data_IF_755814628403
#
_entry.id   IF_755814628403
#
_cell.length_a   1.000
_cell.length_b   1.000
_cell.length_c   1.000
_cell.angle_alpha   90.00
_cell.angle_beta   90.00
_cell.angle_gamma   90.00
#
_symmetry.space_group_name_H-M   'P 1'
#
loop_
_entity.id
_entity.type
_entity.pdbx_description
1 polymer ?
#
# COMPACT_ATOMS: atom_id res chain seq x y z
N UNK A 1 38.62 19.78 22.29
CA UNK A 1 38.64 19.74 23.37
C UNK A 1 38.63 18.13 23.40
N UNK A 2 39.43 17.07 24.29
CA UNK A 2 40.03 16.13 25.05
C UNK A 2 39.12 16.02 26.09
N UNK A 3 37.99 15.06 25.58
CA UNK A 3 37.24 14.13 26.54
C UNK A 3 37.51 14.39 27.91
N UNK A 4 37.20 14.17 29.15
CA UNK A 4 37.29 13.82 30.09
C UNK A 4 37.22 12.23 30.10
N UNK A 5 38.12 11.31 31.22
CA UNK A 5 38.23 10.09 31.04
C UNK A 5 36.92 9.14 31.04
N UNK A 6 36.51 8.90 30.28
CA UNK A 6 35.01 8.41 30.13
C UNK A 6 34.93 7.12 29.54
N UNK A 7 33.66 6.00 29.24
CA UNK A 7 33.88 5.17 28.66
C UNK A 7 32.66 5.35 27.35
N UNK A 8 33.54 5.52 26.15
CA UNK A 8 32.88 6.03 25.09
C UNK A 8 31.95 4.53 24.51
N UNK A 9 30.81 4.27 24.07
CA UNK A 9 29.94 3.31 24.06
C UNK A 9 29.45 3.70 22.24
N UNK A 10 30.35 3.13 21.56
CA UNK A 10 29.88 2.84 20.31
C UNK A 10 28.67 2.04 19.83
N UNK A 11 27.53 2.38 19.16
CA UNK A 11 26.04 1.67 19.03
C UNK A 11 26.72 1.30 17.65
N UNK A 12 27.21 -0.07 17.35
CA UNK A 12 26.92 -0.94 15.87
C UNK A 12 25.57 -0.75 15.62
N UNK A 13 25.23 -0.85 14.33
CA UNK A 13 23.61 -0.85 13.69
C UNK A 13 24.17 -1.84 12.62
N UNK A 14 23.27 -2.89 12.25
CA UNK A 14 23.00 -4.09 11.40
C UNK A 14 23.51 -5.81 11.92
N UNK A 15 24.14 -5.86 13.25
CA UNK A 15 24.28 -6.48 13.85
C UNK A 15 23.25 -8.00 13.40
N UNK A 16 21.64 -7.86 13.62
CA UNK A 16 20.78 -8.52 13.56
C UNK A 16 20.12 -8.06 12.49
N UNK A 17 20.26 -9.32 11.82
CA UNK A 17 19.25 -9.01 10.53
C UNK A 17 18.17 -9.14 10.99
N UNK A 18 16.77 -8.22 10.85
CA UNK A 18 15.18 -8.64 10.98
C UNK A 18 14.62 -9.37 9.75
N UNK A 19 14.24 -9.96 9.99
CA UNK A 19 12.64 -10.66 9.09
C UNK A 19 11.66 -9.82 9.78
N UNK A 20 11.22 -10.03 8.45
CA UNK A 20 9.95 -9.10 8.30
C UNK A 20 8.67 -10.31 9.48
N UNK A 21 7.96 -9.44 10.73
CA UNK A 21 7.01 -10.37 11.30
C UNK A 21 5.65 -10.74 10.93
N UNK A 22 5.43 -10.71 10.30
CA UNK A 22 4.41 -10.92 9.32
C UNK A 22 4.48 -10.61 7.66
N UNK A 23 4.09 -11.43 6.97
CA UNK A 23 4.33 -11.16 5.32
C UNK A 23 3.42 -9.35 5.05
N UNK A 24 2.12 -9.67 5.95
CA UNK A 24 1.42 -8.47 5.70
C UNK A 24 1.96 -6.52 5.80
N UNK A 25 3.29 -6.63 6.06
CA UNK A 25 4.31 -5.65 6.36
C UNK A 25 5.28 -5.66 5.52
N UNK A 26 5.62 -6.35 4.33
CA UNK A 26 6.47 -6.99 3.25
C UNK A 26 5.43 -5.77 2.11
N UNK A 27 5.70 -4.49 1.95
CA UNK A 27 5.77 -3.12 0.84
C UNK A 27 6.44 -3.27 -0.33
N UNK A 28 6.13 -3.06 -1.65
CA UNK A 28 7.20 -2.30 -2.52
C UNK A 28 6.81 -0.67 -2.61
N UNK A 29 7.72 -0.41 -3.15
CA UNK A 29 7.66 1.25 -4.16
C UNK A 29 8.63 1.19 -5.22
N UNK A 30 7.66 1.67 -6.28
CA UNK A 30 7.81 1.87 -7.33
C UNK A 30 8.14 3.10 -7.67
N UNK A 31 9.16 3.54 -7.83
CA UNK A 31 9.73 5.52 -8.52
C UNK A 31 9.98 5.00 -9.87
N UNK A 32 9.38 5.92 -10.46
CA UNK A 32 9.48 6.11 -12.04
C UNK A 32 10.19 7.65 -11.92
N UNK A 33 11.62 7.71 -12.10
CA UNK A 33 12.02 8.96 -12.13
C UNK A 33 12.52 9.74 -13.31
N UNK A 34 12.94 10.49 -13.52
CA UNK A 34 13.31 11.30 -14.91
C UNK A 34 14.94 10.80 -15.03
N UNK A 35 15.50 10.66 -14.28
CA UNK A 35 16.88 10.48 -14.19
C UNK A 35 17.44 9.34 -12.87
N UNK A 36 18.34 8.30 -13.42
CA UNK A 36 18.73 7.26 -12.33
C UNK A 36 19.67 7.90 -11.80
N UNK A 37 19.67 7.76 -9.87
CA UNK A 37 19.79 8.21 -9.07
C UNK A 37 20.96 7.18 -8.58
N UNK A 38 21.62 6.05 -9.18
CA UNK A 38 22.55 4.82 -8.11
C UNK A 38 23.98 4.68 -9.81
N UNK A 39 24.71 4.98 -9.32
CA UNK A 39 25.66 4.47 -9.76
C UNK A 39 25.98 2.78 -10.45
N UNK A 40 26.76 2.75 -11.37
CA UNK A 40 27.02 1.60 -11.83
C UNK A 40 27.99 0.56 -10.55
N UNK A 41 27.45 -0.30 -10.48
CA UNK A 41 28.26 -1.08 -9.14
C UNK A 41 27.46 -1.15 -7.95
N UNK A 42 26.89 -0.74 -7.91
CA UNK A 42 25.72 -0.42 -6.59
C UNK A 42 25.32 -1.67 -5.72
N UNK A 43 25.03 -1.71 -4.54
CA UNK A 43 24.52 -3.08 -4.07
C UNK A 43 23.22 -3.12 -4.58
N UNK A 44 22.19 -2.49 -5.42
CA UNK A 44 21.34 -3.16 -6.31
C UNK A 44 21.08 -4.21 -7.20
N UNK A 45 20.17 -4.87 -7.25
CA UNK A 45 19.92 -6.21 -7.90
C UNK A 45 19.08 -5.41 -9.43
N UNK A 46 20.26 -5.90 -10.50
CA UNK A 46 19.43 -5.08 -11.91
C UNK A 46 18.49 -6.06 -12.37
N UNK A 47 17.26 -5.80 -12.22
CA UNK A 47 16.34 -6.63 -13.30
C UNK A 47 16.29 -6.03 -14.57
N UNK A 48 15.39 -6.79 -15.56
CA UNK A 48 14.97 -6.32 -16.68
C UNK A 48 13.26 -6.17 -16.19
N UNK A 49 12.79 -4.39 -17.00
CA UNK A 49 11.43 -4.71 -16.94
C UNK A 49 10.42 -4.97 -18.61
N UNK A 50 11.53 -4.41 -18.97
CA UNK A 50 11.74 -4.61 -20.91
C UNK A 50 12.52 -4.88 -21.60
N UNK A 51 12.99 -5.22 -22.12
CA UNK A 51 14.34 -5.58 -23.25
C UNK A 51 14.92 -4.11 -23.64
N UNK A 52 14.34 -2.86 -23.32
CA UNK A 52 14.98 -1.59 -23.27
C UNK A 52 15.38 -0.91 -21.56
N UNK A 53 14.47 -1.31 -20.84
CA UNK A 53 14.29 -0.66 -19.41
C UNK A 53 14.36 -1.72 -18.34
N UNK A 54 15.34 -1.48 -17.58
CA UNK A 54 15.79 -2.43 -16.25
C UNK A 54 15.46 -1.03 -15.28
N UNK A 55 15.31 -2.07 -14.19
CA UNK A 55 14.49 -1.49 -12.51
C UNK A 55 16.19 -1.81 -11.42
N UNK A 56 16.17 -0.86 -10.65
CA UNK A 56 17.57 -1.78 -9.59
C UNK A 56 16.06 -1.87 -8.43
N UNK A 57 16.59 -3.13 -7.78
CA UNK A 57 15.53 -3.35 -6.92
C UNK A 57 16.31 -3.37 -5.80
N UNK A 58 16.18 -2.90 -4.61
CA UNK A 58 16.51 -3.19 -3.13
C UNK A 58 16.03 -3.46 -2.34
N UNK A 59 16.07 -4.48 -1.30
CA UNK A 59 15.08 -4.74 -0.28
C UNK A 59 15.67 -4.07 1.28
N UNK A 60 15.07 -3.05 1.61
CA UNK A 60 15.59 -2.48 2.86
C UNK A 60 14.44 -2.44 4.05
N UNK A 61 15.46 -2.88 5.37
CA UNK A 61 14.55 -3.18 6.35
C UNK A 61 14.51 -2.24 7.65
N UNK A 62 15.49 -0.97 7.50
CA UNK A 62 15.60 0.09 8.17
C UNK A 62 16.26 1.06 7.17
N UNK A 63 15.71 2.56 7.74
CA UNK A 63 16.28 3.78 6.95
C UNK A 63 17.67 3.66 6.66
N UNK A 64 18.76 3.01 7.52
CA UNK A 64 19.88 3.65 7.09
C UNK A 64 20.30 2.61 6.36
N UNK A 65 19.87 1.37 6.23
CA UNK A 65 20.37 0.98 4.97
C UNK A 65 20.56 1.16 3.21
N UNK A 66 19.78 2.39 3.81
CA UNK A 66 19.76 3.29 2.14
C UNK A 66 21.00 4.01 2.32
N UNK A 67 21.72 4.32 3.68
CA UNK A 67 23.55 4.73 3.59
C UNK A 67 24.23 3.87 2.88
N UNK A 68 24.04 2.70 3.22
CA UNK A 68 25.00 1.83 2.95
C UNK A 68 25.15 1.68 1.23
N UNK A 69 23.69 1.78 0.98
CA UNK A 69 23.18 1.37 -0.66
C UNK A 69 24.10 2.67 -1.74
N UNK A 70 23.81 3.62 -0.96
CA UNK A 70 24.11 5.26 -1.55
C UNK A 70 25.77 4.86 -1.65
N UNK A 71 26.67 4.58 -0.28
CA UNK A 71 28.11 4.59 -0.06
C UNK A 71 28.37 5.84 1.00
N UNK A 72 27.12 6.11 1.42
CA UNK A 72 27.08 7.53 2.04
C UNK A 72 27.46 7.74 3.69
N UNK A 73 27.73 8.60 4.23
CA UNK A 73 27.34 8.02 6.06
C UNK A 73 25.63 8.71 5.82
N UNK A 74 25.36 7.74 7.01
CA UNK A 74 24.04 7.98 7.44
C UNK A 74 23.55 9.38 7.47
N UNK A 75 24.47 10.24 8.16
CA UNK A 75 24.57 11.95 8.39
C UNK A 75 23.77 12.50 7.18
N UNK A 76 24.52 11.81 5.77
CA UNK A 76 24.51 12.78 4.40
C UNK A 76 22.88 12.07 3.46
N UNK A 77 22.17 11.10 4.12
CA UNK A 77 21.39 10.66 3.72
C UNK A 77 19.70 11.33 4.49
N UNK A 78 20.47 12.13 6.22
CA UNK A 78 19.41 12.57 6.73
C UNK A 78 18.84 13.80 6.36
N UNK A 79 17.27 13.95 6.17
CA UNK A 79 16.67 15.29 6.02
C UNK A 79 17.21 16.47 6.68
N UNK A 80 18.14 16.33 7.63
CA UNK A 80 18.45 17.70 8.27
C UNK A 80 19.71 18.44 8.37
N UNK A 81 20.52 17.98 6.97
CA UNK A 81 21.83 18.40 6.41
C UNK A 81 22.01 18.48 5.66
N UNK A 82 20.76 17.96 4.44
CA UNK A 82 21.01 18.69 2.93
C UNK A 82 21.08 20.09 2.38
N UNK A 83 22.25 20.47 2.18
CA UNK A 83 23.32 21.18 1.13
C UNK A 83 22.43 20.53 -0.30
N UNK A 84 21.51 20.76 -1.23
CA UNK A 84 20.91 20.60 -2.05
C UNK A 84 22.39 20.91 -3.01
N UNK A 85 22.32 20.34 -4.00
CA UNK A 85 23.41 20.42 -5.34
C UNK A 85 22.31 20.68 -6.27
N UNK A 86 21.37 22.00 -6.20
CA UNK A 86 19.76 22.10 -6.59
C UNK A 86 20.18 21.65 -8.13
N UNK A 87 21.30 21.58 -8.66
CA UNK A 87 21.13 21.91 -10.28
C UNK A 87 21.00 20.47 -11.08
N UNK A 88 21.26 19.50 -10.69
CA UNK A 88 21.51 17.79 -11.22
C UNK A 88 20.38 16.83 -10.72
N UNK A 89 19.77 16.81 -12.25
CA UNK A 89 18.39 15.41 -12.04
C UNK A 89 18.61 14.32 -11.39
N UNK A 90 20.14 13.84 -11.36
CA UNK A 90 20.24 12.55 -10.28
C UNK A 90 19.92 13.12 -8.64
N UNK A 91 20.73 14.28 -8.66
CA UNK A 91 20.83 14.30 -6.92
C UNK A 91 19.15 14.54 -6.65
N UNK A 92 18.35 15.08 -7.27
CA UNK A 92 16.46 15.50 -7.20
C UNK A 92 15.87 14.01 -7.09
N UNK A 93 16.45 13.12 -8.00
CA UNK A 93 16.28 11.61 -7.79
C UNK A 93 16.29 10.96 -6.84
N UNK A 94 18.02 11.15 -6.52
CA UNK A 94 17.98 10.67 -5.10
C UNK A 94 17.45 11.13 -3.90
N UNK A 95 17.44 12.43 -4.04
CA UNK A 95 16.30 13.45 -2.80
C UNK A 95 15.03 12.55 -2.84
N UNK A 96 14.59 11.86 -3.83
CA UNK A 96 12.97 11.56 -3.56
C UNK A 96 13.36 10.48 -3.27
N UNK A 97 13.73 9.39 -3.94
CA UNK A 97 14.55 7.90 -2.99
C UNK A 97 14.62 8.01 -0.98
N UNK A 98 15.51 9.33 -0.97
CA UNK A 98 15.45 8.87 0.13
C UNK A 98 14.03 10.09 1.25
N UNK A 99 13.90 10.82 0.61
CA UNK A 99 12.43 11.21 0.79
C UNK A 99 11.04 10.04 1.87
N UNK A 100 11.15 9.30 0.37
CA UNK A 100 9.65 8.25 0.12
C UNK A 100 10.15 7.02 1.20
N UNK A 101 11.08 6.86 1.30
CA UNK A 101 11.73 5.78 1.87
C UNK A 101 11.64 6.34 3.32
N UNK A 102 12.58 7.02 3.89
CA UNK A 102 12.32 8.12 5.32
C UNK A 102 11.00 7.80 5.62
N UNK A 103 9.79 8.70 4.50
CA UNK A 103 8.30 8.59 5.26
C UNK A 103 7.90 7.34 5.54
N UNK A 104 8.28 6.20 4.45
CA UNK A 104 7.86 4.70 4.99
C UNK A 104 8.17 4.13 6.18
N UNK A 105 9.42 4.58 6.79
CA UNK A 105 10.14 3.91 7.90
C UNK A 105 9.51 4.86 9.10
N UNK A 106 9.37 6.25 8.95
CA UNK A 106 8.52 6.97 10.12
C UNK A 106 7.47 6.22 10.23
N UNK A 107 6.84 6.09 9.47
CA UNK A 107 5.53 5.28 9.90
C UNK A 107 5.32 3.79 10.25
N UNK A 108 6.03 2.88 9.42
CA UNK A 108 6.73 1.97 9.63
C UNK A 108 7.62 1.14 10.24
N UNK A 109 8.12 1.12 11.29
CA UNK A 109 9.41 0.82 11.33
C UNK A 109 9.89 -0.53 11.67
N UNK A 110 9.11 -1.25 11.79
CA UNK A 110 9.72 -2.63 11.71
C UNK A 110 9.35 -3.21 10.03
N UNK A 111 8.37 -2.21 9.04
CA UNK A 111 8.03 -2.69 8.19
C UNK A 111 9.05 -3.40 6.89
N UNK A 112 8.90 -3.68 6.24
CA UNK A 112 10.04 -4.26 4.83
C UNK A 112 9.62 -3.91 3.82
N UNK A 113 10.35 -3.01 3.32
CA UNK A 113 10.28 -2.17 2.04
C UNK A 113 11.21 -2.72 0.98
N UNK A 114 10.59 -3.02 -0.54
CA UNK A 114 11.20 -3.53 -1.91
C UNK A 114 11.08 -2.44 -2.73
N UNK A 115 12.03 -1.47 -2.88
CA UNK A 115 12.67 -0.21 -3.47
C UNK A 115 12.77 -0.86 -4.88
N UNK A 116 11.97 -0.42 -5.87
CA UNK A 116 12.06 -0.69 -7.30
C UNK A 116 12.27 0.73 -7.79
N UNK A 117 13.36 1.00 -8.37
CA UNK A 117 13.86 2.14 -9.19
C UNK A 117 13.76 2.37 -11.05
N UNK A 118 13.34 2.98 -11.55
CA UNK A 118 13.54 2.54 -13.01
C UNK A 118 13.45 4.22 -13.65
N UNK A 119 13.90 3.92 -14.91
CA UNK A 119 13.86 5.54 -15.80
C UNK A 119 12.22 5.20 -16.18
N UNK A 120 11.39 6.73 -16.11
CA UNK A 120 10.54 7.21 -16.68
C UNK A 120 10.24 6.82 -18.28
N UNK A 121 9.10 6.23 -18.78
CA UNK A 121 8.81 5.57 -19.95
C UNK A 121 7.15 5.41 -20.04
N UNK A 122 6.55 5.04 -21.52
CA UNK A 122 5.52 4.92 -21.78
C UNK A 122 4.95 3.38 -21.72
N UNK A 123 3.77 2.87 -20.72
CA UNK A 123 3.80 1.54 -20.36
C UNK A 123 4.58 1.11 -18.94
N UNK A 124 5.49 1.63 -18.51
CA UNK A 124 6.56 1.13 -17.42
C UNK A 124 5.46 0.82 -15.95
N UNK A 125 4.77 1.43 -15.69
CA UNK A 125 4.22 0.77 -14.45
C UNK A 125 4.02 -0.13 -14.47
N UNK A 126 3.15 -1.13 -15.30
CA UNK A 126 2.67 -2.07 -15.08
C UNK A 126 3.73 -3.12 -15.23
N UNK A 127 4.69 -3.22 -16.20
CA UNK A 127 5.81 -3.96 -16.43
C UNK A 127 6.29 -4.18 -15.43
N UNK A 128 6.88 -2.28 -14.49
CA UNK A 128 8.06 -2.72 -13.20
C UNK A 128 7.26 -3.30 -12.24
N UNK A 129 5.88 -2.97 -11.80
CA UNK A 129 4.99 -4.19 -10.70
C UNK A 129 5.10 -5.15 -10.97
N UNK A 130 4.57 -5.85 -12.02
CA UNK A 130 5.05 -7.41 -12.47
C UNK A 130 6.53 -7.96 -12.12
N UNK A 131 7.25 -7.47 -12.66
CA UNK A 131 9.03 -7.08 -12.84
C UNK A 131 9.12 -7.52 -11.10
N UNK A 132 9.05 -6.34 -10.15
CA UNK A 132 8.72 -6.29 -8.76
C UNK A 132 8.16 -8.04 -8.01
N UNK A 133 6.98 -7.90 -8.16
CA UNK A 133 6.07 -8.81 -7.66
C UNK A 133 6.78 -9.99 -7.87
N UNK A 134 7.41 -10.55 -9.38
CA UNK A 134 7.75 -12.00 -9.94
C UNK A 134 9.52 -11.92 -8.79
N UNK A 135 9.95 -10.61 -8.81
CA UNK A 135 11.35 -10.90 -8.51
C UNK A 135 11.33 -10.84 -6.45
N UNK A 136 10.39 -10.79 -5.80
CA UNK A 136 9.97 -10.92 -5.13
C UNK A 136 9.09 -12.50 -4.60
N UNK A 137 9.15 -12.86 -5.60
CA UNK A 137 8.02 -14.44 -5.51
C UNK A 137 6.70 -14.13 -4.81
N UNK A 138 6.16 -12.97 -5.42
CA UNK A 138 4.91 -12.51 -4.91
C UNK A 138 4.74 -12.33 -3.26
N UNK A 139 5.59 -11.62 -2.45
CA UNK A 139 5.72 -11.87 -0.92
C UNK A 139 5.47 -10.05 -0.25
N UNK A 140 5.07 -9.31 -1.78
CA UNK A 140 4.41 -7.61 -1.49
C UNK A 140 2.95 -7.41 -1.44
N UNK A 141 2.57 -7.40 -0.46
CA UNK A 141 1.09 -7.04 -0.30
C UNK A 141 0.01 -5.80 -0.63
N UNK A 142 1.43 -4.70 -0.33
CA UNK A 142 0.85 -3.59 -0.95
C UNK A 142 1.76 -2.55 -1.14
N UNK A 143 1.86 -1.99 -2.41
CA UNK A 143 2.55 -1.31 -2.99
C UNK A 143 2.21 0.27 -3.58
N UNK A 144 3.64 0.85 -3.46
CA UNK A 144 3.48 2.50 -3.51
C UNK A 144 4.05 2.57 -5.17
N UNK A 145 3.27 3.37 -5.84
CA UNK A 145 3.82 3.40 -7.25
C UNK A 145 3.86 5.28 -7.22
N UNK A 146 4.88 6.00 -7.35
CA UNK A 146 5.78 7.15 -7.60
C UNK A 146 5.90 7.48 -8.95
N UNK A 147 5.02 8.05 -9.94
CA UNK A 147 5.01 8.03 -10.78
C UNK A 147 5.63 9.76 -11.64
N UNK A 148 6.57 10.57 -12.36
CA UNK A 148 6.48 11.74 -12.06
C UNK A 148 5.97 12.63 -12.92
N UNK A 149 5.50 12.04 -14.46
CA UNK A 149 5.49 12.84 -15.52
C UNK A 149 3.95 11.92 -16.60
N UNK A 150 2.89 11.98 -16.33
CA UNK A 150 2.13 11.85 -16.93
C UNK A 150 0.97 12.71 -17.22
N UNK A 151 0.14 13.17 -18.37
CA UNK A 151 -0.54 14.73 -18.93
C UNK A 151 -1.59 14.69 -18.33
N UNK A 152 -1.63 15.20 -17.10
CA UNK A 152 -3.25 15.34 -16.86
C UNK A 152 -3.86 14.39 -16.29
N UNK A 153 -5.40 13.91 -16.69
CA UNK A 153 -6.18 13.03 -16.27
C UNK A 153 -5.58 11.81 -16.98
N UNK A 154 -4.48 12.12 -17.97
CA UNK A 154 -3.92 10.39 -18.16
C UNK A 154 -3.03 9.92 -17.07
N UNK A 155 -3.09 10.86 -15.67
CA UNK A 155 -2.63 9.83 -14.46
C UNK A 155 -3.62 8.45 -14.33
N UNK A 156 -4.96 9.22 -14.34
CA UNK A 156 -5.77 8.42 -13.64
C UNK A 156 -5.73 6.89 -15.08
N UNK A 157 -5.64 7.21 -16.53
CA UNK A 157 -5.08 5.98 -17.19
C UNK A 157 -3.92 5.05 -17.52
N UNK A 158 -2.80 5.85 -16.43
CA UNK A 158 -2.17 4.89 -15.94
C UNK A 158 -2.31 4.24 -14.93
N UNK A 159 -3.54 4.84 -14.07
CA UNK A 159 -4.21 3.74 -12.63
C UNK A 159 -4.90 3.40 -13.29
N UNK A 160 -5.39 3.00 -14.09
CA UNK A 160 -6.37 2.37 -15.08
C UNK A 160 -5.63 1.26 -15.59
N UNK A 161 -4.41 1.73 -16.23
CA UNK A 161 -3.46 -0.24 -16.71
C UNK A 161 -3.33 -1.24 -15.85
N UNK A 162 -3.52 -0.66 -14.92
CA UNK A 162 -3.85 -1.40 -13.73
C UNK A 162 -5.08 -2.26 -13.76
N UNK A 163 -6.19 -1.98 -14.59
CA UNK A 163 -6.84 -3.08 -14.40
C UNK A 163 -6.96 -4.53 -14.99
N UNK A 164 -5.76 -4.63 -15.84
CA UNK A 164 -4.91 -5.55 -16.49
C UNK A 164 -3.61 -6.29 -15.51
N UNK A 165 -3.47 -5.92 -14.84
CA UNK A 165 -2.24 -6.29 -13.78
C UNK A 165 -3.04 -6.93 -12.72
N UNK A 166 -4.52 -6.21 -12.48
CA UNK A 166 -4.94 -6.64 -10.80
C UNK A 166 -5.56 -8.47 -11.36
N UNK A 167 -5.80 -8.55 -12.45
CA UNK A 167 -6.45 -9.63 -13.32
C UNK A 167 -5.24 -10.69 -13.42
N UNK A 168 -4.27 -10.01 -13.71
CA UNK A 168 -3.05 -11.13 -13.69
C UNK A 168 -2.39 -11.33 -12.50
N UNK A 169 -2.36 -10.44 -11.40
CA UNK A 169 -1.64 -11.30 -10.02
C UNK A 169 -2.80 -11.65 -9.08
N UNK A 170 -4.33 -11.48 -9.63
CA UNK A 170 -5.14 -12.70 -9.35
C UNK A 170 -5.06 -14.00 -10.08
N UNK A 171 -4.63 -14.07 -10.79
CA UNK A 171 -4.38 -15.68 -11.77
C UNK A 171 -3.26 -15.57 -11.01
N UNK A 172 -2.21 -15.13 -10.70
CA UNK A 172 -1.22 -15.51 -10.06
C UNK A 172 -1.05 -15.74 -8.70
N UNK A 173 -2.15 -15.72 -8.31
CA UNK A 173 -2.50 -15.75 -6.88
C UNK A 173 -1.12 -14.16 -5.78
N UNK A 174 -1.12 -13.50 -6.25
CA UNK A 174 -0.18 -12.55 -5.93
C UNK A 174 -1.49 -10.75 -5.93
N UNK A 175 -2.34 -11.07 -5.06
CA UNK A 175 -2.98 -9.68 -5.16
C UNK A 175 -2.07 -8.85 -4.67
N UNK A 176 -2.40 -7.40 -4.72
CA UNK A 176 -1.48 -6.22 -4.24
C UNK A 176 -2.26 -5.34 -4.03
N UNK A 177 -2.49 -4.30 -2.93
CA UNK A 177 -3.51 -2.92 -2.44
C UNK A 177 -2.68 -1.71 -3.34
N UNK A 178 -2.24 -1.27 -4.56
CA UNK A 178 -1.84 -0.50 -5.11
C UNK A 178 -1.89 0.90 -4.72
N UNK A 179 -1.17 1.99 -4.15
CA UNK A 179 -1.53 2.86 -4.28
C UNK A 179 -0.76 4.41 -5.17
N UNK A 180 -1.19 4.95 -5.87
CA UNK A 180 -0.26 5.56 -6.83
C UNK A 180 -0.78 7.13 -6.62
N UNK A 181 0.43 7.94 -6.12
CA UNK A 181 1.01 8.95 -6.07
C UNK A 181 0.63 9.85 -6.92
N UNK A 182 -0.36 10.59 -7.37
CA UNK A 182 -0.45 11.27 -8.56
C UNK A 182 0.41 12.81 -8.47
N UNK A 183 0.68 12.90 -9.82
CA UNK A 183 1.61 14.80 -9.59
C UNK A 183 0.85 16.13 -10.10
N UNK A 184 1.32 17.33 -9.93
CA UNK A 184 0.82 18.46 -10.07
C UNK A 184 0.64 18.42 -11.68
N UNK A 185 1.44 17.39 -12.51
CA UNK A 185 1.32 18.09 -14.17
C UNK A 185 0.34 17.84 -14.82
N UNK A 186 -0.62 18.85 -15.46
CA UNK A 186 -1.93 18.93 -16.34
C UNK A 186 -2.80 19.03 -15.14
N UNK A 187 -2.62 18.84 -14.04
CA UNK A 187 -4.04 19.19 -12.25
C UNK A 187 -4.14 20.66 -12.22
N UNK A 188 -5.10 20.84 -11.78
CA UNK A 188 -5.66 22.06 -10.92
C UNK A 188 -6.36 21.57 -9.37
N UNK A 189 -6.87 22.07 -9.18
CA UNK A 189 -7.48 21.95 -7.68
C UNK A 189 -9.47 21.59 -8.46
N UNK A 190 -9.93 22.79 -9.58
CA UNK A 190 -10.67 22.53 -10.21
C UNK A 190 -10.90 21.10 -11.35
N UNK A 191 -9.77 20.73 -11.85
CA UNK A 191 -9.54 19.34 -12.18
C UNK A 191 -10.24 18.14 -11.33
N UNK A 192 -9.80 18.49 -9.92
CA UNK A 192 -9.78 17.28 -8.92
C UNK A 192 -10.89 17.52 -8.28
N UNK A 193 -11.62 18.57 -8.31
CA UNK A 193 -12.63 18.70 -8.09
C UNK A 193 -14.03 17.93 -9.15
N UNK A 194 -14.03 18.27 -10.03
CA UNK A 194 -14.46 18.03 -11.12
C UNK A 194 -14.38 16.21 -11.97
N UNK A 195 -13.26 15.83 -11.50
CA UNK A 195 -13.17 14.82 -12.08
C UNK A 195 -13.78 13.61 -11.10
N UNK A 196 -14.74 12.80 -11.39
CA UNK A 196 -15.36 11.58 -11.21
C UNK A 196 -13.88 10.93 -11.60
N UNK A 197 -13.23 9.86 -11.02
CA UNK A 197 -11.75 9.12 -10.56
C UNK A 197 -12.96 7.51 -11.01
N UNK A 198 -14.20 7.38 -10.43
CA UNK A 198 -15.34 5.95 -10.80
C UNK A 198 -15.09 5.70 -11.96
N UNK A 199 -14.23 5.19 -12.47
CA UNK A 199 -14.63 4.08 -14.04
C UNK A 199 -15.82 3.74 -13.74
N UNK A 200 -16.53 3.29 -15.07
CA UNK A 200 -17.99 3.00 -15.25
C UNK A 200 -18.78 1.89 -14.45
N UNK A 201 -19.17 1.79 -13.64
CA UNK A 201 -19.62 0.51 -13.08
C UNK A 201 -19.65 -0.89 -13.65
N UNK A 202 -19.04 -1.04 -14.44
CA UNK A 202 -18.67 -2.61 -15.12
C UNK A 202 -17.54 -2.82 -14.59
N UNK A 203 -16.47 -1.84 -14.52
CA UNK A 203 -14.90 -2.32 -13.63
C UNK A 203 -14.62 -1.98 -12.78
N UNK A 204 -14.53 -3.16 -11.63
CA UNK A 204 -13.64 -3.03 -10.56
C UNK A 204 -12.65 -2.70 -10.50
N UNK A 205 -11.70 -1.79 -9.36
CA UNK A 205 -10.72 -1.11 -9.18
C UNK A 205 -10.00 -1.47 -7.62
N UNK A 206 -11.02 -2.40 -6.96
CA UNK A 206 -10.91 -2.32 -5.89
C UNK A 206 -9.20 -2.27 -4.90
N UNK A 207 -7.94 -2.78 -5.74
CA UNK A 207 -7.10 -2.53 -5.54
C UNK A 207 -6.32 -1.31 -5.44
N UNK A 208 -6.98 -0.51 -6.04
CA UNK A 208 -6.08 0.48 -6.71
C UNK A 208 -6.63 1.79 -6.00
N UNK A 209 -5.42 2.95 -5.23
CA UNK A 209 -5.97 3.85 -4.64
C UNK A 209 -5.27 5.28 -5.12
N UNK A 210 -5.79 6.50 -5.35
CA UNK A 210 -5.31 7.41 -5.62
C UNK A 210 -5.19 8.36 -4.66
N UNK A 211 -3.11 9.04 -4.63
CA UNK A 211 -3.18 9.69 -3.32
C UNK A 211 -3.00 11.17 -4.01
N UNK A 212 -3.41 12.44 -3.38
CA UNK A 212 -3.23 13.73 -3.58
C UNK A 212 -2.38 14.36 -2.68
N UNK A 213 -2.49 13.77 -1.40
CA UNK A 213 -1.67 14.46 -0.45
C UNK A 213 -0.39 15.20 -0.69
N UNK A 214 -0.01 16.10 -0.16
CA UNK A 214 1.32 16.09 -0.45
C UNK A 214 2.03 17.35 0.80
N UNK A 215 3.69 17.32 1.06
CA UNK A 215 3.74 17.93 1.93
C UNK A 215 4.69 19.11 1.46
N UNK A 216 3.68 20.63 1.52
CA UNK A 216 4.23 21.81 1.01
C UNK A 216 4.90 22.58 1.86
N UNK A 217 6.13 21.91 3.03
CA UNK A 217 7.25 22.36 3.63
C UNK A 217 8.22 22.62 2.56
N UNK A 218 8.78 23.82 2.47
CA UNK A 218 9.77 24.98 1.69
C UNK A 218 10.84 23.73 1.76
N UNK A 219 11.51 23.15 2.76
CA UNK A 219 12.36 22.31 2.82
C UNK A 219 12.45 21.36 1.91
N UNK A 220 11.20 20.55 1.92
CA UNK A 220 10.86 19.82 1.29
C UNK A 220 10.55 19.70 -0.03
N UNK A 221 10.06 20.55 -0.53
CA UNK A 221 10.38 21.21 -1.98
C UNK A 221 11.14 21.45 -2.52
N UNK A 222 11.95 22.13 -2.19
CA UNK A 222 13.25 22.95 -2.17
C UNK A 222 14.30 21.63 -2.49
N UNK A 223 14.15 20.18 -1.74
CA UNK A 223 14.87 19.32 -1.87
C UNK A 223 14.54 18.04 -2.83
N UNK A 224 13.15 18.46 -3.60
CA UNK A 224 12.63 17.56 -4.31
C UNK A 224 12.98 18.15 -5.56
N UNK A 225 12.88 19.37 -5.54
CA UNK A 225 13.04 20.11 -7.05
C UNK A 225 11.44 20.56 -7.18
N UNK A 226 11.02 21.72 -6.82
CA UNK A 226 9.52 22.29 -6.74
C UNK A 226 8.90 21.93 -7.96
N UNK A 227 9.33 21.70 -9.34
CA UNK A 227 8.60 21.52 -10.32
C UNK A 227 8.79 20.25 -10.90
N UNK A 228 9.95 19.47 -10.13
CA UNK A 228 10.16 18.35 -10.90
C UNK A 228 9.81 17.27 -10.26
N UNK A 229 10.18 17.00 -8.25
CA UNK A 229 9.42 15.95 -7.83
C UNK A 229 8.63 16.59 -6.77
N UNK A 230 8.45 17.95 -6.43
CA UNK A 230 8.05 18.58 -5.16
C UNK A 230 6.69 18.37 -5.01
N UNK A 231 5.66 18.61 -5.99
CA UNK A 231 4.31 18.32 -5.91
C UNK A 231 3.75 16.96 -6.06
N UNK A 232 4.07 16.08 -5.84
CA UNK A 232 3.71 14.80 -5.88
C UNK A 232 3.45 14.07 -4.87
N UNK A 233 2.18 13.31 -4.40
CA UNK A 233 1.50 12.45 -3.37
C UNK A 233 2.78 11.82 -2.69
N UNK A 234 2.51 11.81 -1.44
CA UNK A 234 3.64 11.37 -0.13
C UNK A 234 3.23 10.15 -0.23
N UNK A 235 3.76 8.96 -1.46
CA UNK A 235 2.95 7.58 -1.38
C UNK A 235 4.26 6.96 -0.36
N UNK A 236 5.43 7.45 0.17
CA UNK A 236 6.12 6.88 1.00
C UNK A 236 5.10 6.94 2.74
N UNK A 237 4.95 8.56 2.95
CA UNK A 237 4.11 8.17 3.68
C UNK A 237 3.03 7.06 4.19
N UNK A 238 2.05 7.17 3.37
CA UNK A 238 0.79 6.59 3.48
C UNK A 238 1.05 4.59 3.46
N UNK A 239 1.95 4.50 2.31
CA UNK A 239 2.68 2.99 2.38
C UNK A 239 2.87 2.70 3.73
N UNK A 240 3.60 3.32 3.87
CA UNK A 240 3.92 3.39 5.44
C UNK A 240 2.89 3.30 6.53
N UNK A 241 1.80 3.63 6.46
CA UNK A 241 1.03 3.88 7.58
C UNK A 241 0.08 2.61 6.94
N UNK A 242 0.02 2.18 5.97
CA UNK A 242 -0.72 0.91 5.27
C UNK A 242 0.04 -0.58 5.93
N UNK A 243 1.62 -0.04 6.13
CA UNK A 243 2.39 -1.11 6.27
C UNK A 243 2.15 -1.78 7.69
N UNK A 244 2.11 -0.54 8.62
CA UNK A 244 2.33 -0.31 10.40
C UNK A 244 0.44 -0.54 10.72
N UNK A 245 -0.20 -0.76 9.23
CA UNK A 245 -1.96 -0.48 9.91
C UNK A 245 -1.91 -2.50 9.73
N UNK A 246 -2.71 -3.21 11.06
CA UNK A 246 -3.17 -4.41 10.47
C UNK A 246 -4.20 -4.53 9.37
N UNK A 247 -4.15 -5.47 8.84
CA UNK A 247 -5.48 -6.16 7.42
C UNK A 247 -6.49 -5.36 7.55
N UNK A 248 -7.00 -5.50 8.61
CA UNK A 248 -8.93 -4.93 9.29
C UNK A 248 -8.43 -3.71 9.79
N UNK A 249 -7.71 -2.62 9.44
CA UNK A 249 -7.19 -1.05 10.18
C UNK A 249 -7.43 -0.06 9.00
N UNK A 250 -8.25 1.02 9.34
CA UNK A 250 -8.40 1.91 8.39
C UNK A 250 -7.11 2.41 8.47
N UNK A 251 -6.27 3.04 7.83
CA UNK A 251 -5.26 4.09 7.66
C UNK A 251 -5.45 5.47 8.30
N UNK A 252 -7.17 5.82 8.50
CA UNK A 252 -7.13 6.48 8.89
C UNK A 252 -8.23 7.17 10.51
N UNK A 253 -7.28 5.84 10.95
CA UNK A 253 -7.86 5.87 12.42
C UNK A 253 -7.23 6.91 13.44
N UNK A 254 -7.74 7.85 13.44
CA UNK A 254 -7.14 9.09 14.25
C UNK A 254 -5.85 8.82 15.59
N UNK A 255 -6.78 7.73 16.09
CA UNK A 255 -6.32 7.35 17.81
C UNK A 255 -5.09 6.81 17.18
N UNK A 256 -4.36 6.64 16.04
CA UNK A 256 -3.30 5.66 15.56
C UNK A 256 -2.15 5.84 14.99
N UNK A 257 -2.61 6.64 13.82
CA UNK A 257 -2.14 6.80 12.59
C UNK A 257 -2.09 8.55 12.27
N UNK A 258 -0.90 9.18 12.22
CA UNK A 258 -1.28 10.51 11.92
C UNK A 258 0.00 10.26 10.69
N UNK A 259 -0.73 11.37 9.62
CA UNK A 259 0.22 11.61 8.40
C UNK A 259 1.45 12.44 8.74
N UNK A 260 1.29 12.84 10.03
CA UNK A 260 2.52 14.02 10.27
C UNK A 260 3.63 14.91 9.16
N UNK A 261 2.92 14.89 8.53
CA UNK A 261 3.21 15.82 6.98
C UNK A 261 3.63 17.17 8.03
N UNK A 262 4.84 18.16 7.61
CA UNK A 262 5.08 19.39 8.09
C UNK A 262 3.94 20.47 7.63
N UNK A 263 3.96 20.49 6.49
CA UNK A 263 2.93 21.26 5.63
C UNK A 263 2.01 20.50 4.53
N UNK A 264 1.21 20.04 5.67
CA UNK A 264 0.09 19.57 4.68
C UNK A 264 -0.57 20.26 3.97
N UNK A 265 -0.81 19.67 2.25
CA UNK A 265 -1.71 19.82 1.31
C UNK A 265 -2.01 19.13 0.09
N UNK A 266 -2.00 20.02 -0.80
CA UNK A 266 -2.49 19.10 -2.16
C UNK A 266 -1.10 19.36 -3.01
N UNK A 267 -0.91 18.09 -4.27
CA UNK A 267 -0.18 18.08 -5.26
C UNK A 267 -0.30 19.47 -5.95
N UNK A 268 -1.64 19.93 -5.98
CA UNK A 268 -2.23 21.08 -7.11
C UNK A 268 -0.93 22.21 -6.08
N UNK A 269 -0.81 22.46 -5.15
CA UNK A 269 0.10 23.38 -4.36
C UNK A 269 -0.46 24.23 -3.51
N UNK A 270 -2.51 24.14 -3.36
CA UNK A 270 -2.62 24.26 -1.94
C UNK A 270 -2.71 23.98 -0.75
N UNK A 271 -2.71 24.76 0.56
CA UNK A 271 -2.85 24.06 1.62
C UNK A 271 -3.65 23.90 2.38
N UNK A 272 -4.04 22.76 2.91
CA UNK A 272 -4.91 22.47 4.26
C UNK A 272 -5.85 23.56 4.65
N UNK A 273 -5.17 24.61 5.06
CA UNK A 273 -5.94 25.81 5.19
C UNK A 273 -6.45 26.39 4.67
N UNK A 274 -6.30 26.38 3.38
CA UNK A 274 -6.77 27.26 2.26
C UNK A 274 -8.27 26.26 1.51
N UNK A 275 -8.33 25.27 2.14
CA UNK A 275 -9.66 24.38 1.33
C UNK A 275 -10.68 24.63 2.14
N UNK A 276 -11.47 24.92 1.27
CA UNK A 276 -13.10 24.47 2.45
C UNK A 276 -13.82 23.11 2.41
N UNK A 277 -14.15 23.62 3.58
CA UNK A 277 -15.08 21.65 3.96
C UNK A 277 -15.79 21.41 2.90
N UNK A 278 -16.43 22.15 1.59
CA UNK A 278 -17.03 22.03 0.59
C UNK A 278 -16.06 21.33 -0.24
N UNK A 279 -14.33 21.68 -0.55
CA UNK A 279 -14.16 20.99 -1.32
C UNK A 279 -13.18 19.92 -1.17
N UNK A 280 -12.82 19.96 0.52
CA UNK A 280 -12.78 18.20 0.97
C UNK A 280 -13.79 17.31 1.11
N UNK A 281 -14.73 18.03 1.02
CA UNK A 281 -16.14 16.49 1.08
C UNK A 281 -15.86 16.00 -0.46
N UNK A 282 -16.07 17.49 -1.93
CA UNK A 282 -15.70 16.72 -2.73
C UNK A 282 -14.86 15.66 -3.13
N UNK A 283 -13.92 15.78 -2.94
CA UNK A 283 -12.63 15.36 -2.54
C UNK A 283 -12.33 14.56 -2.49
N UNK A 284 -13.15 14.07 -0.85
CA UNK A 284 -13.81 12.71 -0.29
C UNK A 284 -14.69 11.67 -1.28
N UNK A 285 -15.69 12.28 -1.74
CA UNK A 285 -16.47 12.09 -2.46
C UNK A 285 -15.76 11.65 -3.49
N UNK A 286 -15.07 12.35 -4.39
CA UNK A 286 -14.06 11.53 -5.31
C UNK A 286 -13.17 10.60 -5.43
N UNK A 287 -13.36 9.99 -3.66
CA UNK A 287 -12.36 8.89 -3.40
C UNK A 287 -10.88 8.90 -3.25
N UNK A 288 -10.89 9.88 -3.31
CA UNK A 288 -9.33 10.61 -3.48
C UNK A 288 -8.28 10.51 -1.67
N UNK A 289 -7.25 9.88 -1.70
CA UNK A 289 -6.85 10.07 -0.17
C UNK A 289 -5.82 11.48 -0.50
N UNK A 290 -6.09 11.71 0.74
CA UNK A 290 -5.41 12.94 1.44
C UNK A 290 -5.30 13.34 2.63
N UNK A 291 -5.16 14.16 2.78
CA UNK A 291 -5.04 14.51 4.79
C UNK A 291 -6.01 15.60 5.17
N UNK A 292 -6.06 15.66 6.45
CA UNK A 292 -6.99 16.42 7.38
C UNK A 292 -6.42 16.82 8.42
N UNK A 293 -7.11 17.91 8.82
CA UNK A 293 -7.17 18.36 10.18
C UNK A 293 -8.23 17.79 10.75
N UNK A 294 -8.36 17.32 12.18
CA UNK A 294 -9.06 17.09 12.98
C UNK A 294 -9.36 18.15 14.17
N UNK A 295 -10.70 18.32 14.12
CA UNK A 295 -10.79 19.89 15.36
C UNK A 295 -10.71 19.24 16.92
N UNK A 296 -9.75 19.90 17.61
CA UNK A 296 -9.74 19.32 18.69
C UNK A 296 -8.73 18.43 19.37
N UNK A 297 -7.53 17.54 18.36
CA UNK A 297 -7.20 16.57 18.34
C UNK A 297 -5.67 17.26 16.77
N UNK A 298 -4.86 17.41 18.22
CA UNK A 298 -3.20 17.82 16.50
C UNK A 298 -2.73 16.67 15.81
N UNK A 299 -2.02 17.71 14.93
CA UNK A 299 -1.87 16.93 13.96
C UNK A 299 -2.31 16.75 12.27
N UNK A 300 -2.04 15.90 11.75
CA UNK A 300 -2.97 15.69 10.20
C UNK A 300 -3.05 14.31 10.12
N UNK A 301 -4.66 13.98 9.41
CA UNK A 301 -4.76 12.39 9.51
C UNK A 301 -5.33 12.62 8.55
N UNK A 302 -5.23 10.97 7.54
CA UNK A 302 -5.68 10.74 6.54
C UNK A 302 -6.86 10.79 6.22
N UNK A 303 -7.89 11.59 5.29
CA UNK A 303 -8.97 11.27 5.24
C UNK A 303 -9.87 10.17 5.49
N UNK A 304 -9.68 9.41 4.27
CA UNK A 304 -9.97 7.69 4.68
C UNK A 304 -8.98 6.75 3.65
N UNK A 305 -9.49 5.79 3.98
CA UNK A 305 -8.54 4.61 3.11
C UNK A 305 -9.05 3.98 1.83
N UNK A 306 -9.62 4.96 1.07
CA UNK A 306 -10.62 4.72 -0.24
C UNK A 306 -9.48 4.00 -1.34
N UNK A 307 -10.59 3.40 -1.63
CA UNK A 307 -10.16 2.31 -3.09
C UNK A 307 -11.00 3.10 -4.17
N UNK A 308 -10.70 2.63 -5.73
CA UNK A 308 -11.47 3.88 -6.63
C UNK A 308 -12.98 2.73 -7.01
N UNK A 309 -13.09 2.38 -6.01
CA UNK A 309 -14.39 1.12 -6.54
C UNK A 309 -15.85 2.39 -5.68
N UNK A 310 -16.50 1.85 -6.27
CA UNK A 310 -17.77 2.57 -5.59
C UNK A 310 -18.20 2.67 -4.20
N UNK A 311 -18.42 3.60 -3.18
CA UNK A 311 -19.12 3.45 -1.94
C UNK A 311 -19.59 2.12 -1.49
N UNK A 312 -20.48 1.83 -2.17
CA UNK A 312 -21.65 0.33 -2.72
C UNK A 312 -21.04 -0.36 -2.89
N UNK A 313 -19.39 -1.17 -3.42
CA UNK A 313 -19.01 -1.97 -2.99
C UNK A 313 -18.36 -2.47 -1.81
N UNK A 314 -18.24 -3.69 -1.77
CA UNK A 314 -17.77 -4.63 -0.40
C UNK A 314 -16.05 -4.18 -0.22
N UNK A 315 -15.42 -3.76 -1.50
CA UNK A 315 -14.17 -3.57 -1.75
C UNK A 315 -13.76 -2.12 -1.82
N UNK A 316 -14.68 -1.06 -1.19
CA UNK A 316 -15.09 0.29 -1.31
C UNK A 316 -13.31 0.96 -0.06
N UNK A 317 -12.49 0.19 0.50
CA UNK A 317 -12.04 0.62 0.79
C UNK A 317 -10.62 -0.69 1.17
N UNK A 318 -9.24 0.25 1.34
CA UNK A 318 -7.77 -1.14 1.32
C UNK A 318 -8.61 -2.11 2.57
N UNK A 319 -8.85 -1.84 3.95
CA UNK A 319 -8.78 -2.48 4.79
C UNK A 319 -9.93 -4.14 4.36
N UNK A 320 -10.25 -3.42 3.40
CA UNK A 320 -11.72 -4.63 2.91
C UNK A 320 -11.01 -5.58 2.23
N UNK A 321 -10.25 -5.15 1.09
CA UNK A 321 -9.24 -5.40 0.26
C UNK A 321 -8.00 -6.31 0.92
N UNK A 322 -7.44 -5.90 1.57
CA UNK A 322 -6.33 -6.40 2.32
C UNK A 322 -6.90 -7.52 3.61
N UNK A 323 -7.83 -7.94 3.69
CA UNK A 323 -8.77 -8.40 4.48
C UNK A 323 -9.13 -9.69 3.79
N UNK A 324 -9.42 -9.53 2.85
CA UNK A 324 -10.08 -10.31 1.76
C UNK A 324 -8.81 -10.77 1.29
N UNK A 325 -7.79 -10.68 0.32
CA UNK A 325 -6.51 -11.14 0.22
C UNK A 325 -5.48 -11.70 1.10
N UNK A 326 -5.31 -11.71 2.15
CA UNK A 326 -5.64 -12.54 3.09
C UNK A 326 -6.03 -13.69 3.32
N UNK A 327 -7.34 -13.41 3.62
CA UNK A 327 -7.80 -14.70 3.56
C UNK A 327 -8.14 -16.13 2.43
N UNK A 328 -7.74 -15.28 1.41
CA UNK A 328 -7.49 -16.15 0.35
C UNK A 328 -6.27 -16.47 -0.07
N UNK A 329 -4.96 -16.19 0.39
CA UNK A 329 -3.61 -16.60 0.27
C UNK A 329 -3.89 -17.68 2.05
N UNK A 330 -4.69 -17.22 3.04
CA UNK A 330 -4.50 -18.38 4.18
C UNK A 330 -5.09 -19.90 4.03
N UNK A 331 -6.21 -19.31 3.34
CA UNK A 331 -7.18 -20.26 2.62
C UNK A 331 -6.01 -21.65 1.86
N UNK A 332 -5.92 -20.97 0.54
CA UNK A 332 -5.17 -21.11 -0.48
C UNK A 332 -4.07 -22.18 0.09
N UNK A 333 -3.19 -21.64 1.06
CA UNK A 333 -1.92 -22.24 1.87
C UNK A 333 -2.23 -23.21 2.24
N UNK A 334 -3.03 -23.57 3.13
CA UNK A 334 -3.83 -24.18 3.70
C UNK A 334 -4.18 -26.01 2.62
N UNK A 335 -4.59 -25.43 1.75
CA UNK A 335 -5.52 -26.34 0.36
C UNK A 335 -4.42 -26.52 -0.25
N UNK A 336 -3.61 -25.99 -0.83
CA UNK A 336 -2.44 -26.57 -2.06
C UNK A 336 -2.08 -28.10 -1.35
N UNK A 337 -1.81 -28.19 -0.61
CA UNK A 337 -1.21 -29.47 -0.40
C UNK A 337 -2.26 -30.93 -0.66
N UNK A 338 -3.19 -30.31 -0.52
CA UNK A 338 -4.56 -31.55 -0.83
C UNK A 338 -4.68 -31.53 -2.42
N UNK A 339 -3.95 -30.52 -2.76
CA UNK A 339 -4.67 -31.10 -4.79
C UNK A 339 -3.68 -32.04 -4.98
N UNK A 340 -4.50 -32.54 -5.76
CA UNK A 340 -3.98 -33.98 -6.87
C UNK A 340 -4.23 -35.44 -5.53
N UNK A 341 -4.40 -34.92 -3.97
CA UNK A 341 -4.26 -36.08 -3.27
C UNK A 341 -6.07 -36.94 -4.02
N UNK A 342 -5.61 -38.35 -3.38
CA UNK A 342 -6.64 -39.30 -3.42
C UNK A 342 -7.84 -38.62 -2.47
N UNK A 343 -9.22 -38.97 -3.36
CA UNK A 343 -10.38 -38.24 -2.35
C UNK A 343 -11.11 -39.39 -2.37
N UNK A 344 -11.74 -39.53 -0.58
CA UNK A 344 -13.13 -40.87 -0.64
C UNK A 344 -14.32 -40.40 -1.20
N UNK A 345 -14.91 -41.28 -1.80
CA UNK A 345 -16.10 -41.38 -2.70
C UNK A 345 -17.39 -42.00 -1.88
N UNK A 346 -18.30 -42.04 -1.67
CA UNK A 346 -19.54 -42.41 -1.41
C UNK A 346 -19.82 -43.14 -2.52
N UNK A 347 -19.69 -44.77 -2.36
CA UNK A 347 -19.81 -45.53 -3.55
C UNK A 347 -21.50 -45.60 -3.23
N UNK A 348 -22.37 -45.65 -2.65
CA UNK A 348 -23.55 -45.52 -3.43
C UNK A 348 -24.27 -44.48 -3.74
N UNK A 349 -23.73 -43.30 -3.27
CA UNK A 349 -24.09 -42.30 -5.10
C UNK A 349 -23.21 -41.35 -5.60
N UNK A 350 -22.27 -41.74 -5.76
CA UNK A 350 -20.82 -41.54 -6.48
C UNK A 350 -20.51 -40.11 -6.30
N UNK A 351 -20.84 -39.09 -5.05
CA UNK A 351 -20.18 -37.47 -4.39
C UNK A 351 -19.64 -38.35 -3.41
N UNK A 352 -19.00 -36.89 -3.49
CA UNK A 352 -18.01 -36.78 -1.69
C UNK A 352 -18.44 -37.99 -0.91
N UNK A 353 -17.07 -37.96 -0.36
CA UNK A 353 -17.71 -38.90 1.05
C UNK A 353 -18.03 -38.01 2.66
N UNK A 354 -18.71 -38.21 3.36
CA UNK A 354 -18.67 -36.91 4.38
C UNK A 354 -17.43 -36.60 5.16
N UNK A 355 -16.43 -37.69 5.33
CA UNK A 355 -15.42 -37.87 5.84
C UNK A 355 -14.45 -36.79 4.94
N UNK A 356 -14.45 -36.66 3.76
CA UNK A 356 -13.85 -36.25 3.11
C UNK A 356 -13.87 -34.76 3.02
N UNK A 357 -15.38 -34.35 3.33
CA UNK A 357 -15.96 -33.00 3.18
C UNK A 357 -15.99 -32.38 4.70
N UNK A 358 -15.59 -32.88 5.82
CA UNK A 358 -15.87 -32.68 7.02
C UNK A 358 -13.98 -32.57 6.88
N UNK A 359 -13.35 -33.53 6.28
CA UNK A 359 -11.77 -33.22 6.41
C UNK A 359 -11.32 -31.57 5.54
N UNK A 360 -11.82 -31.60 4.47
CA UNK A 360 -11.26 -30.07 3.58
C UNK A 360 -12.36 -28.84 4.39
N UNK A 361 -13.71 -28.93 4.72
CA UNK A 361 -13.98 -27.94 5.48
C UNK A 361 -13.20 -27.62 6.52
N UNK A 362 -12.72 -28.62 7.80
CA UNK A 362 -11.67 -28.37 8.82
C UNK A 362 -10.46 -28.02 8.73
N UNK A 363 -10.10 -28.30 7.20
CA UNK A 363 -8.38 -27.74 6.79
C UNK A 363 -8.92 -25.86 6.44
N UNK A 364 -9.46 -25.77 5.79
CA UNK A 364 -10.08 -24.01 4.66
C UNK A 364 -10.70 -23.71 6.75
N UNK A 365 -11.36 -23.83 7.12
CA UNK A 365 -12.02 -22.95 8.40
C UNK A 365 -10.71 -22.76 9.63
N UNK A 366 -9.99 -24.12 10.00
CA UNK A 366 -8.39 -23.56 10.59
C UNK A 366 -7.61 -21.88 10.38
N UNK A 367 -7.60 -22.20 8.70
CA UNK A 367 -6.79 -20.59 8.09
C UNK A 367 -7.78 -19.18 8.62
N UNK A 368 -9.08 -19.51 8.40
CA UNK A 368 -10.06 -18.22 8.86
C UNK A 368 -9.85 -18.74 10.36
N UNK A 369 -10.24 -19.47 11.37
CA UNK A 369 -9.83 -19.14 12.86
C UNK A 369 -9.06 -18.77 12.96
N UNK A 370 -7.55 -18.95 12.68
CA UNK A 370 -6.51 -18.14 12.80
C UNK A 370 -6.94 -16.65 12.62
N UNK A 371 -7.63 -16.09 11.60
CA UNK A 371 -7.54 -14.63 11.56
C UNK A 371 -8.63 -14.17 12.69
N UNK A 372 -9.77 -14.82 12.59
CA UNK A 372 -10.35 -14.24 13.76
C UNK A 372 -9.62 -14.55 15.18
N UNK A 373 -9.16 -15.32 15.49
CA UNK A 373 -8.67 -15.19 16.91
C UNK A 373 -7.49 -14.12 16.79
N UNK A 374 -6.99 -13.63 16.10
CA UNK A 374 -6.11 -12.13 16.01
C UNK A 374 -6.84 -11.10 15.51
N UNK A 375 -8.13 -10.76 15.60
CA UNK A 375 -9.19 -10.11 15.23
C UNK A 375 -9.22 -9.01 14.09
N UNK A 376 -8.96 -9.81 13.59
CA UNK A 376 -8.89 -9.77 11.23
C UNK A 376 -10.24 -9.77 10.75
N UNK A 377 -11.44 -10.63 11.15
CA UNK A 377 -12.36 -10.83 11.15
C UNK A 377 -13.27 -10.98 12.06
N UNK A 378 -14.34 -10.88 12.05
CA UNK A 378 -15.66 -11.49 13.53
C UNK A 378 -16.49 -12.57 12.98
N UNK A 379 -15.77 -13.08 12.25
CA UNK A 379 -16.67 -14.55 12.11
C UNK A 379 -16.64 -14.88 10.91
N UNK A 380 -16.74 -16.46 9.94
CA UNK A 380 -16.71 -17.31 9.25
C UNK A 380 -17.56 -18.41 9.40
N UNK A 381 -17.64 -18.75 7.73
CA UNK A 381 -18.39 -19.48 7.12
C UNK A 381 -17.86 -20.89 6.45
N UNK A 382 -17.17 -21.88 6.29
CA UNK A 382 -17.09 -22.71 5.06
C UNK A 382 -17.87 -24.07 5.10
N UNK A 383 -18.29 -23.80 3.43
CA UNK A 383 -19.59 -25.20 3.46
C UNK A 383 -18.93 -25.89 2.14
N UNK A 384 -18.98 -27.02 1.80
CA UNK A 384 -18.99 -27.93 0.63
C UNK A 384 -20.31 -28.35 0.18
N UNK A 385 -20.90 -28.47 -0.75
CA UNK A 385 -21.88 -28.98 -1.00
C UNK A 385 -21.95 -30.57 -1.21
N UNK A 386 -22.33 -31.57 -0.28
CA UNK A 386 -22.08 -33.09 -0.76
C UNK A 386 -22.30 -33.60 -2.24
N UNK A 387 -23.34 -32.84 -2.99
CA UNK A 387 -23.70 -33.59 -3.93
C UNK A 387 -22.87 -33.56 -5.16
N UNK A 388 -21.64 -32.77 -5.29
CA UNK A 388 -20.68 -32.52 -5.63
C UNK A 388 -20.20 -34.33 -6.74
N UNK A 389 -19.84 -34.18 -8.01
CA UNK A 389 -19.27 -35.63 -8.43
C UNK A 389 -18.19 -35.20 -9.46
N UNK A 390 -17.23 -35.42 -8.13
CA UNK A 390 -15.65 -35.01 -8.53
C UNK A 390 -15.15 -36.03 -9.35
N UNK A 391 -15.40 -37.26 -9.44
CA UNK A 391 -15.17 -38.18 -10.73
C UNK A 391 -15.33 -37.67 -11.80
N UNK A 392 -16.50 -37.30 -12.44
CA UNK A 392 -16.86 -36.58 -13.18
C UNK A 392 -16.63 -35.16 -13.39
N UNK A 393 -16.29 -34.12 -12.57
CA UNK A 393 -15.77 -32.53 -12.99
C UNK A 393 -14.31 -32.71 -12.71
N UNK A 394 -13.72 -34.09 -11.62
CA UNK A 394 -11.93 -33.16 -11.37
C UNK A 394 -12.14 -32.02 -10.00
N UNK A 395 -13.02 -31.42 -9.94
CA UNK A 395 -12.99 -30.45 -9.09
C UNK A 395 -13.94 -30.46 -7.67
N UNK A 396 -13.62 -29.83 -6.74
CA UNK A 396 -14.38 -29.28 -5.19
C UNK A 396 -14.84 -27.90 -5.47
N UNK A 397 -16.16 -27.39 -4.99
CA UNK A 397 -16.65 -25.73 -4.92
C UNK A 397 -16.47 -25.87 -3.57
N UNK A 398 -15.82 -24.81 -2.89
CA UNK A 398 -16.17 -24.21 -1.59
C UNK A 398 -16.99 -22.94 -1.66
N UNK A 399 -18.15 -22.88 -0.90
CA UNK A 399 -18.77 -21.49 -0.25
C UNK A 399 -18.10 -21.00 1.24
N UNK A 400 -17.26 -20.28 0.73
CA UNK A 400 -16.61 -19.46 2.13
C UNK A 400 -17.81 -18.15 2.36
N UNK A 401 -17.89 -17.82 3.51
CA UNK A 401 -18.16 -16.29 3.59
C UNK A 401 -17.61 -16.27 4.86
N UNK A 402 -17.14 -15.12 5.17
CA UNK A 402 -16.49 -13.97 6.26
C UNK A 402 -17.25 -12.87 6.63
N UNK A 403 -17.36 -12.29 8.08
CA UNK A 403 -17.69 -11.15 8.40
C UNK A 403 -16.76 -10.30 8.70
N UNK A 404 -16.33 -8.89 8.14
CA UNK A 404 -15.21 -8.44 8.48
C UNK A 404 -15.78 -7.70 9.85
N UNK A 405 -14.39 -7.32 10.30
CA UNK A 405 -14.08 -6.14 11.38
C UNK A 405 -14.84 -4.58 10.99
N UNK A 406 -15.81 -4.16 11.97
CA UNK A 406 -16.72 -2.59 11.27
C UNK A 406 -15.46 -1.47 11.50
N UNK A 407 -15.02 -1.08 10.32
CA UNK A 407 -14.60 0.23 10.54
C UNK A 407 -16.07 1.75 11.17
N UNK A 408 -15.69 2.03 12.29
CA UNK A 408 -16.81 2.85 12.18
C UNK A 408 -16.38 4.54 11.83
N UNK A 409 -17.03 4.97 10.23
CA UNK A 409 -16.81 6.05 10.41
C UNK A 409 -17.45 7.31 10.26
N UNK A 410 -18.56 7.59 11.11
CA UNK A 410 -19.48 8.30 10.93
C UNK A 410 -20.20 7.73 12.86
N UNK A 411 -19.74 8.49 13.43
CA UNK A 411 -20.87 8.67 15.01
C UNK A 411 -21.92 9.73 14.81
N UNK A 412 -23.25 9.59 14.88
CA UNK A 412 -24.10 10.48 15.27
C UNK A 412 -24.89 10.17 17.02
N UNK A 413 -24.58 11.33 17.51
CA UNK A 413 -24.37 11.69 18.83
C UNK A 413 -25.80 12.15 19.10
N UNK A 414 -27.37 12.03 19.86
CA UNK A 414 -28.08 13.08 19.98
C UNK A 414 -27.48 13.18 21.52
N UNK A 415 -27.63 14.93 21.75
CA UNK A 415 -27.90 15.32 23.05
C UNK A 415 -29.24 16.47 23.27
N UNK A 416 -29.35 16.31 24.22
CA UNK A 416 -30.67 17.43 24.56
C UNK A 416 -30.59 17.33 25.96
N UNK A 417 -31.75 18.65 26.30
CA UNK A 417 -31.76 18.74 28.37
C UNK A 417 -32.69 18.46 28.50
N UNK A 418 -32.68 17.75 29.20
CA UNK A 418 -33.95 17.44 30.20
C UNK A 418 -34.22 17.51 31.77
N UNK A 419 -35.37 17.95 32.26
CA UNK A 419 -35.43 18.23 33.57
C UNK A 419 -35.02 17.22 34.28
N UNK A 420 -35.30 16.16 34.02
CA UNK A 420 -35.16 14.73 35.05
C UNK A 420 -34.73 13.50 34.39
N UNK A 421 -33.32 13.39 34.53
CA UNK A 421 -33.12 11.78 34.76
C UNK A 421 -33.47 10.70 35.13
N UNK A 422 -34.51 9.95 33.55
CA UNK A 422 -34.55 8.43 34.63
C UNK A 422 -33.62 7.83 34.95
#
# INVERSE_FOLDING_TARGET
MTPLNDIVFERQVGGLKREAESEDVISGLIMLLGAMPFASGSPFIEIEVTPQIKMFVAKIRYFEELAEIYGVEESEITYTNGVLDTGQGVQLAKNAVVYHTQEFFRQSPTGELWLGVTIEGDGVPKEAILALQNKTQGKIRQLGVFTPKSEGLNQYQYAAAGDGIEKGLEQLHRPLSIVVGLSKEGLTLSNLLSANPHFSDTESRKNLSLLIACDLDARVLSQLGEEQYGYYGCVGNVLGAISASRVNESIAWVGKFKAGLKKPGLITGELLDELSDTDLNVLNDNRYIFVRYVEGISGNYFNDSHTLDPVTSDYAYIENVRTMDKAVREIRKKLVPFLNSPIAINSSTGTLADISIANLENVANSALEEMEKRGEISGHRVAINPDQNVLATGEIEFQIQKVPIGVVRRMRIKIGFTQKLD
#
